data_IF_781325277085
#
_entry.id   IF_781325277085
#
_cell.length_a   1.000
_cell.length_b   1.000
_cell.length_c   1.000
_cell.angle_alpha   90.00
_cell.angle_beta   90.00
_cell.angle_gamma   90.00
#
_symmetry.space_group_name_H-M   'P 1'
#
loop_
_entity.id
_entity.type
_entity.pdbx_description
1 polymer ?
#
# COMPACT_ATOMS: atom_id res chain seq x y z
N UNK A 1 -19.74 26.28 39.15
CA UNK A 1 -19.29 25.59 38.18
C UNK A 1 -19.12 26.32 36.68
N UNK A 2 -18.03 26.70 36.06
CA UNK A 2 -18.65 27.50 34.84
C UNK A 2 -19.11 26.37 33.77
N UNK A 3 -20.06 27.15 33.05
CA UNK A 3 -20.40 26.90 32.05
C UNK A 3 -18.75 26.09 31.14
N UNK A 4 -18.97 25.24 30.32
CA UNK A 4 -18.60 25.14 29.07
C UNK A 4 -19.21 25.50 27.87
N UNK A 5 -18.86 26.66 28.02
CA UNK A 5 -19.23 26.89 26.42
C UNK A 5 -18.32 26.56 25.17
N UNK A 6 -19.57 25.09 24.93
CA UNK A 6 -18.93 24.54 23.33
C UNK A 6 -18.64 25.82 22.53
N UNK A 7 -17.99 26.31 22.19
CA UNK A 7 -18.06 26.76 21.02
C UNK A 7 -18.35 26.52 19.63
N UNK A 8 -19.32 26.96 19.20
CA UNK A 8 -19.69 25.82 17.80
C UNK A 8 -18.60 25.63 16.92
N UNK A 9 -17.83 24.63 16.65
CA UNK A 9 -16.94 24.10 15.55
C UNK A 9 -17.24 24.32 14.49
N UNK A 10 -16.68 25.54 13.94
CA UNK A 10 -17.21 26.33 12.52
C UNK A 10 -17.46 25.00 11.63
N UNK A 11 -18.73 24.83 11.27
CA UNK A 11 -18.86 24.38 10.58
C UNK A 11 -18.35 24.32 9.04
N UNK A 12 -17.35 23.82 8.54
CA UNK A 12 -16.58 23.68 7.31
C UNK A 12 -17.32 23.50 6.17
N UNK A 13 -17.69 24.60 5.44
CA UNK A 13 -18.82 24.06 4.35
C UNK A 13 -17.96 23.62 3.29
N UNK A 14 -17.84 22.57 3.24
CA UNK A 14 -17.50 21.84 1.74
C UNK A 14 -17.89 22.57 0.25
N UNK A 15 -17.24 22.39 -0.65
CA UNK A 15 -18.31 22.87 -2.04
C UNK A 15 -18.38 21.26 -2.30
N UNK A 16 -19.70 21.22 -2.98
CA UNK A 16 -20.06 20.24 -3.54
C UNK A 16 -19.18 19.25 -4.80
N UNK A 17 -18.73 19.51 -5.52
CA UNK A 17 -17.32 19.24 -5.94
C UNK A 17 -16.20 20.15 -5.96
N UNK A 18 -15.13 19.19 -6.57
CA UNK A 18 -13.77 19.19 -6.53
C UNK A 18 -13.33 18.86 -8.20
N UNK A 19 -12.80 19.74 -8.83
CA UNK A 19 -11.73 19.75 -9.62
C UNK A 19 -10.54 18.44 -9.41
N UNK A 20 -10.23 17.11 -9.58
CA UNK A 20 -9.25 16.81 -9.61
C UNK A 20 -8.78 16.45 -11.06
N UNK A 21 -7.44 16.61 -11.29
CA UNK A 21 -6.70 16.42 -12.46
C UNK A 21 -7.83 16.80 -13.66
N UNK A 22 -7.92 15.71 -14.05
CA UNK A 22 -9.07 16.09 -15.27
C UNK A 22 -10.41 15.24 -14.89
N UNK A 23 -10.72 14.75 -13.69
CA UNK A 23 -12.43 14.34 -13.15
C UNK A 23 -12.37 15.48 -12.91
N UNK A 24 -14.31 15.06 -11.93
CA UNK A 24 -14.69 15.82 -11.24
C UNK A 24 -15.17 14.70 -9.66
N UNK A 25 -14.61 15.39 -8.50
CA UNK A 25 -15.00 14.44 -7.26
C UNK A 25 -15.82 15.02 -6.49
N UNK A 26 -17.30 14.08 -6.63
CA UNK A 26 -17.80 14.83 -5.64
C UNK A 26 -17.62 14.76 -4.13
N UNK A 27 -17.28 15.58 -3.26
CA UNK A 27 -17.17 16.46 -1.94
C UNK A 27 -17.86 15.54 -0.87
N UNK A 28 -17.69 14.61 0.11
CA UNK A 28 -18.40 14.44 1.40
C UNK A 28 -17.59 14.67 2.91
N UNK A 29 -18.13 15.08 3.61
CA UNK A 29 -17.31 15.49 4.34
C UNK A 29 -16.85 14.34 5.52
N UNK A 30 -16.15 14.11 6.43
CA UNK A 30 -15.63 12.86 6.93
C UNK A 30 -15.84 13.82 8.48
N UNK A 31 -16.70 13.70 8.80
CA UNK A 31 -17.24 14.62 9.95
C UNK A 31 -15.52 13.68 11.78
N UNK A 32 -15.27 15.30 11.74
CA UNK A 32 -13.98 14.62 13.14
C UNK A 32 -14.70 14.03 14.30
N UNK A 33 -14.25 12.72 15.03
CA UNK A 33 -14.89 12.61 16.03
C UNK A 33 -14.64 13.58 17.19
N UNK A 34 -13.73 13.87 17.59
CA UNK A 34 -13.00 14.61 18.71
C UNK A 34 -12.86 16.36 17.68
N UNK A 35 -12.91 17.15 18.87
CA UNK A 35 -12.43 18.84 18.35
C UNK A 35 -10.84 19.00 17.77
N UNK A 36 -10.41 17.91 18.69
CA UNK A 36 -8.72 17.74 18.00
C UNK A 36 -8.36 17.09 16.73
N UNK A 37 -9.72 16.35 16.15
CA UNK A 37 -9.55 15.59 14.42
C UNK A 37 -9.54 16.42 13.88
N UNK A 38 -8.81 16.73 12.54
CA UNK A 38 -9.26 17.40 11.38
C UNK A 38 -10.14 17.14 10.65
N UNK A 39 -10.57 18.00 9.69
CA UNK A 39 -11.83 17.83 8.72
C UNK A 39 -11.15 16.90 7.70
N UNK A 40 -11.69 16.12 7.71
CA UNK A 40 -11.36 15.34 6.18
C UNK A 40 -12.04 15.34 5.28
N UNK A 41 -12.42 15.48 4.15
CA UNK A 41 -12.58 14.87 2.48
C UNK A 41 -12.54 13.98 2.18
N UNK A 42 -13.80 12.96 1.62
CA UNK A 42 -13.84 12.15 0.95
C UNK A 42 -14.04 12.88 -0.26
N UNK A 43 -13.10 11.75 -1.45
CA UNK A 43 -13.50 12.60 -2.62
C UNK A 43 -13.97 11.19 -3.46
N UNK A 44 -15.16 11.34 -4.17
CA UNK A 44 -16.24 10.03 -5.34
C UNK A 44 -15.97 10.54 -6.35
N UNK A 45 -15.67 9.73 -7.34
CA UNK A 45 -15.43 10.14 -8.73
C UNK A 45 -16.63 9.45 -9.27
N UNK A 46 -17.82 10.02 -9.54
CA UNK A 46 -19.28 9.58 -9.51
C UNK A 46 -19.08 8.45 -10.94
N UNK A 47 -18.00 8.93 -12.18
CA UNK A 47 -17.68 8.11 -13.24
C UNK A 47 -17.04 7.10 -13.10
N UNK A 48 -16.90 6.55 -12.07
CA UNK A 48 -15.71 5.41 -12.10
C UNK A 48 -16.06 4.95 -10.59
N UNK A 49 -17.10 4.22 -10.32
CA UNK A 49 -17.26 3.79 -8.69
C UNK A 49 -16.57 2.53 -8.33
N UNK A 50 -15.62 1.54 -9.62
CA UNK A 50 -14.69 0.77 -9.05
C UNK A 50 -14.01 1.27 -8.62
N UNK A 51 -13.50 2.73 -8.44
CA UNK A 51 -12.40 3.19 -8.11
C UNK A 51 -11.87 2.39 -6.57
N UNK A 52 -12.84 2.76 -5.52
CA UNK A 52 -12.85 2.14 -4.03
C UNK A 52 -12.86 1.02 -3.98
N UNK A 53 -12.66 -0.05 -5.24
CA UNK A 53 -12.23 -1.34 -4.99
C UNK A 53 -10.15 -1.29 -4.63
N UNK A 54 -10.38 -0.25 -4.93
CA UNK A 54 -8.64 -0.25 -5.09
C UNK A 54 -7.63 0.84 -4.45
N UNK A 55 -8.79 1.82 -4.07
CA UNK A 55 -8.22 3.19 -3.44
C UNK A 55 -8.89 4.14 -3.29
N UNK A 56 -8.73 4.56 -2.56
CA UNK A 56 -9.94 5.60 -1.20
C UNK A 56 -9.09 7.02 -1.44
N UNK A 57 -9.89 8.06 -2.23
CA UNK A 57 -9.71 9.41 -2.34
C UNK A 57 -9.67 10.41 -0.84
N UNK A 58 -8.99 10.75 -0.28
CA UNK A 58 -9.21 11.89 0.88
C UNK A 58 -8.57 12.98 0.42
N UNK A 59 -8.76 14.04 1.35
CA UNK A 59 -8.51 15.33 0.97
C UNK A 59 -8.20 16.01 2.46
N UNK A 60 -7.53 17.17 3.43
CA UNK A 60 -7.69 17.37 4.10
C UNK A 60 -8.24 18.84 3.85
N UNK A 61 -9.71 19.25 4.10
CA UNK A 61 -10.43 20.22 4.26
C UNK A 61 -9.56 21.68 3.96
N UNK A 62 -8.65 22.06 4.69
CA UNK A 62 -7.99 23.34 5.12
C UNK A 62 -7.26 23.60 3.80
N UNK A 63 -6.80 22.34 3.06
CA UNK A 63 -5.95 22.25 2.12
C UNK A 63 -6.39 22.63 0.33
N UNK A 64 -8.09 22.52 0.72
CA UNK A 64 -8.63 22.76 -0.66
C UNK A 64 -8.30 23.72 -1.77
N UNK A 65 -8.04 24.57 -1.51
CA UNK A 65 -7.35 25.78 -2.43
C UNK A 65 -5.93 25.40 -2.90
N UNK A 66 -4.95 24.85 -2.16
CA UNK A 66 -3.57 24.72 -2.01
C UNK A 66 -3.16 22.94 -2.30
N UNK A 67 -3.93 22.42 -2.63
CA UNK A 67 -3.37 20.95 -2.72
C UNK A 67 -2.69 20.66 -3.70
N UNK A 68 -2.71 21.75 -4.99
CA UNK A 68 -2.19 21.17 -6.00
C UNK A 68 -0.53 21.69 -6.13
N UNK A 69 -0.30 22.20 -4.60
CA UNK A 69 1.13 22.43 -4.47
C UNK A 69 2.12 21.84 -3.64
N UNK A 70 1.33 20.65 -3.33
CA UNK A 70 2.00 19.68 -2.61
C UNK A 70 1.95 17.91 -3.02
N UNK A 71 2.79 17.65 -2.85
CA UNK A 71 3.17 16.10 -3.46
C UNK A 71 1.74 14.90 -2.74
N UNK A 72 1.18 14.05 -3.75
CA UNK A 72 0.12 13.04 -3.04
C UNK A 72 0.59 12.02 -1.87
N UNK A 73 0.23 12.26 -1.07
CA UNK A 73 0.48 10.64 0.03
C UNK A 73 -0.08 9.69 -0.09
N UNK A 74 0.55 8.34 -0.57
CA UNK A 74 -0.04 7.21 -0.97
C UNK A 74 0.26 6.04 0.60
N UNK A 75 -1.13 5.61 0.77
CA UNK A 75 -0.78 4.89 1.74
C UNK A 75 -1.40 3.35 1.80
N UNK A 76 -1.05 2.10 2.40
CA UNK A 76 -1.73 1.28 2.37
C UNK A 76 -2.15 0.81 3.30
N UNK A 77 -3.89 0.47 3.36
CA UNK A 77 -4.19 -0.19 4.19
C UNK A 77 -4.69 -1.52 4.77
N UNK A 78 -4.13 -1.86 5.91
CA UNK A 78 -5.06 -2.94 6.06
C UNK A 78 -5.64 -3.13 7.35
N UNK A 79 -6.46 -4.43 7.85
CA UNK A 79 -7.05 -4.64 9.19
C UNK A 79 -6.18 -5.02 10.12
N UNK A 80 -6.80 -5.44 11.20
CA UNK A 80 -6.28 -6.13 12.30
C UNK A 80 -5.40 -7.10 12.44
N UNK A 81 -5.41 -7.92 11.20
CA UNK A 81 -5.11 -9.07 10.77
C UNK A 81 -3.78 -9.24 9.85
N UNK A 82 -3.33 -7.78 9.46
CA UNK A 82 -2.78 -7.53 8.70
C UNK A 82 -2.78 -8.13 7.14
N UNK A 83 -4.09 -7.92 6.48
CA UNK A 83 -4.60 -8.26 5.53
C UNK A 83 -5.29 -7.09 4.48
N UNK A 84 -3.95 -6.60 3.33
CA UNK A 84 -4.09 -5.81 2.60
C UNK A 84 -5.81 -5.58 1.94
N UNK A 85 -6.40 -4.06 2.17
CA UNK A 85 -7.69 -3.98 1.89
C UNK A 85 -7.54 -3.10 0.69
N UNK A 86 -6.67 -2.12 0.45
CA UNK A 86 -6.64 -0.93 -0.70
C UNK A 86 -5.74 0.32 -0.34
N UNK A 87 -5.21 1.02 -1.00
CA UNK A 87 -4.87 2.29 -1.05
C UNK A 87 -5.07 3.55 -0.52
N UNK A 88 -4.63 4.20 -0.06
CA UNK A 88 -5.27 5.64 0.38
C UNK A 88 -4.43 6.51 -0.44
N UNK A 89 -5.42 7.37 -1.07
CA UNK A 89 -4.41 8.83 -1.80
C UNK A 89 -4.87 10.13 -0.55
N UNK A 90 -3.87 10.68 -0.25
CA UNK A 90 -4.28 11.47 0.75
C UNK A 90 -3.71 12.73 0.07
N UNK A 91 -4.66 14.12 -0.55
CA UNK A 91 -4.07 15.15 -0.88
C UNK A 91 -4.52 16.47 0.13
N UNK A 92 -3.60 17.07 0.63
CA UNK A 92 -2.96 18.56 1.45
C UNK A 92 -2.20 18.25 2.47
N UNK A 93 -1.64 17.30 2.03
CA UNK A 93 -0.79 17.34 3.93
C UNK A 93 0.44 17.93 3.59
N UNK A 94 0.59 18.85 4.35
CA UNK A 94 1.94 19.82 3.99
C UNK A 94 3.16 19.13 4.18
N UNK A 95 3.31 18.19 5.43
CA UNK A 95 4.52 17.82 5.45
C UNK A 95 3.94 16.80 6.49
N UNK A 96 5.08 15.55 6.40
CA UNK A 96 5.00 13.99 6.88
C UNK A 96 4.48 14.08 8.37
N UNK A 97 4.72 14.57 8.95
CA UNK A 97 3.45 15.03 10.49
C UNK A 97 2.31 14.75 10.02
N UNK A 98 2.01 15.71 9.51
CA UNK A 98 0.24 15.85 8.99
C UNK A 98 -0.28 14.80 7.82
N UNK A 99 0.59 14.42 7.13
CA UNK A 99 0.12 13.17 6.52
C UNK A 99 -0.47 11.41 7.34
N UNK A 100 0.84 11.72 8.46
CA UNK A 100 0.80 10.36 9.25
C UNK A 100 -0.66 10.74 10.69
N UNK A 101 -0.56 11.91 10.90
CA UNK A 101 -1.90 12.29 11.65
C UNK A 101 -3.16 12.16 10.84
N UNK A 102 -2.97 12.64 9.89
CA UNK A 102 -4.62 12.48 9.22
C UNK A 102 -4.32 11.03 8.45
N UNK A 103 -4.25 10.01 8.15
CA UNK A 103 -3.77 9.20 7.53
C UNK A 103 -4.89 7.68 8.73
N UNK A 104 -3.69 8.63 9.84
CA UNK A 104 -3.80 7.48 11.46
C UNK A 104 -5.61 7.65 11.75
N UNK A 105 -5.80 9.23 11.43
CA UNK A 105 -7.10 9.65 11.91
C UNK A 105 -8.45 8.95 11.01
N UNK A 106 -7.93 8.52 9.74
CA UNK A 106 -8.60 8.53 8.80
C UNK A 106 -9.29 6.90 9.34
N UNK A 107 -7.83 5.92 9.33
CA UNK A 107 -7.99 4.51 10.07
C UNK A 107 -8.63 4.10 10.83
N UNK A 108 -8.12 4.97 12.33
CA UNK A 108 -9.21 4.69 13.36
C UNK A 108 -10.97 4.67 13.25
N UNK A 109 -10.94 5.04 12.44
CA UNK A 109 -12.56 5.45 12.21
C UNK A 109 -13.41 4.17 11.84
N UNK A 110 -12.27 3.33 11.12
CA UNK A 110 -13.01 1.88 11.21
C UNK A 110 -12.17 0.54 11.31
N UNK A 111 -11.60 0.72 12.38
CA UNK A 111 -10.60 -0.15 12.76
C UNK A 111 -9.70 -0.59 11.80
N UNK A 112 -9.30 0.13 11.09
CA UNK A 112 -7.75 -0.30 9.85
C UNK A 112 -6.91 0.38 10.39
N UNK A 113 -5.67 0.05 9.63
CA UNK A 113 -4.43 0.37 9.82
C UNK A 113 -3.11 0.71 8.67
N UNK A 114 -2.21 1.21 8.74
CA UNK A 114 -1.73 1.80 7.59
C UNK A 114 -0.29 0.87 7.61
N UNK A 115 0.06 0.11 6.67
CA UNK A 115 1.41 -0.64 7.20
C UNK A 115 2.58 0.80 6.29
N UNK A 116 2.07 1.69 5.34
CA UNK A 116 3.52 2.11 4.87
C UNK A 116 2.53 3.19 4.39
N UNK A 117 3.31 4.66 4.22
CA UNK A 117 3.35 5.60 3.67
C UNK A 117 4.16 5.91 2.96
N UNK A 118 3.77 6.66 1.60
CA UNK A 118 4.97 6.75 0.70
C UNK A 118 4.27 7.95 -0.31
N UNK A 119 5.01 9.31 -0.78
CA UNK A 119 4.65 10.41 -1.33
C UNK A 119 4.95 10.50 -2.54
N UNK A 120 4.58 10.15 -3.88
CA UNK A 120 4.68 11.08 -5.14
C UNK A 120 4.12 12.49 -5.74
N UNK A 121 4.93 13.30 -6.17
CA UNK A 121 4.76 14.15 -6.97
C UNK A 121 3.14 14.28 -7.77
N UNK A 122 2.46 15.15 -7.71
CA UNK A 122 1.47 14.88 -8.55
C UNK A 122 1.02 15.14 -10.35
N UNK A 123 2.36 15.61 -10.92
CA UNK A 123 2.79 15.16 -12.61
C UNK A 123 3.15 13.75 -12.22
N UNK A 124 3.51 12.66 -11.47
CA UNK A 124 4.55 11.75 -11.19
C UNK A 124 3.10 10.90 -11.42
N UNK A 125 2.08 10.93 -10.65
CA UNK A 125 0.90 10.66 -10.29
C UNK A 125 -0.50 10.46 -11.44
N UNK A 126 -0.43 11.75 -12.23
CA UNK A 126 -1.37 11.62 -13.39
C UNK A 126 -2.27 11.11 -13.04
N UNK A 127 -2.85 10.32 -13.65
CA UNK A 127 -4.43 9.88 -13.52
C UNK A 127 -3.93 8.18 -13.56
N UNK A 128 -2.54 7.43 -13.11
CA UNK A 128 -2.30 6.50 -13.11
C UNK A 128 -3.41 5.95 -11.23
N UNK A 129 -3.92 6.93 -10.88
CA UNK A 129 -4.74 6.11 -9.62
C UNK A 129 -6.19 5.47 -9.86
N UNK A 130 -6.22 5.89 -11.20
CA UNK A 130 -7.72 5.10 -11.93
C UNK A 130 -7.52 3.55 -12.12
N UNK A 131 -6.65 3.23 -12.13
CA UNK A 131 -6.30 1.44 -12.23
C UNK A 131 -5.25 1.37 -11.54
N UNK A 132 -5.96 0.30 -10.72
CA UNK A 132 -5.22 -0.13 -9.85
C UNK A 132 -3.53 -1.03 -10.14
N UNK A 133 -3.26 -1.55 -11.53
CA UNK A 133 -1.58 -2.07 -11.97
C UNK A 133 -1.28 -0.83 -11.90
N UNK A 134 -1.49 0.30 -12.96
CA UNK A 134 -0.80 1.60 -12.89
C UNK A 134 -0.59 2.29 -11.37
N UNK A 135 -1.58 2.62 -10.66
CA UNK A 135 -1.33 3.02 -8.85
C UNK A 135 -0.44 2.18 -8.44
N UNK A 136 -0.60 0.80 -8.13
CA UNK A 136 0.74 -0.30 -7.90
C UNK A 136 2.02 0.04 -8.38
N UNK A 137 1.95 0.27 -9.62
CA UNK A 137 3.30 0.60 -10.36
C UNK A 137 4.21 2.09 -9.71
N UNK A 138 3.16 3.12 -9.92
CA UNK A 138 3.65 3.90 -9.68
C UNK A 138 4.10 4.18 -7.60
N UNK A 139 3.50 3.71 -7.09
CA UNK A 139 3.42 3.10 -5.32
C UNK A 139 4.96 2.62 -5.38
N UNK A 140 4.65 1.98 -6.38
CA UNK A 140 6.12 0.86 -6.00
C UNK A 140 7.19 1.47 -7.17
N UNK A 141 7.32 1.77 -8.20
CA UNK A 141 8.53 2.65 -8.89
C UNK A 141 8.61 3.80 -8.79
N UNK A 142 7.70 4.73 -8.21
CA UNK A 142 7.85 6.10 -8.03
C UNK A 142 7.82 6.74 -6.96
N UNK A 143 7.15 6.22 -6.05
CA UNK A 143 6.98 7.07 -4.72
C UNK A 143 8.14 7.11 -3.81
N UNK A 144 8.36 7.46 -3.02
CA UNK A 144 9.37 7.71 -2.22
C UNK A 144 8.94 7.17 -0.74
N UNK A 145 9.43 6.22 -0.05
CA UNK A 145 9.14 6.05 1.13
C UNK A 145 8.78 6.98 2.44
N UNK A 146 8.18 7.35 2.95
CA UNK A 146 8.10 8.35 4.36
C UNK A 146 8.08 7.46 5.49
N UNK A 147 7.48 6.41 5.51
CA UNK A 147 7.14 6.18 7.06
C UNK A 147 6.59 4.04 6.59
N UNK A 148 7.32 3.10 7.78
CA UNK A 148 5.99 1.77 7.80
C UNK A 148 6.47 1.28 8.97
N UNK A 149 5.58 0.53 8.66
CA UNK A 149 5.74 -0.37 10.36
C UNK A 149 7.36 -1.15 10.17
N UNK A 150 6.94 -1.38 11.38
CA UNK A 150 8.58 -2.52 11.59
C UNK A 150 7.81 -3.50 10.80
N UNK A 151 9.32 -4.39 10.31
CA UNK A 151 9.19 -5.69 9.78
C UNK A 151 7.95 -5.58 8.00
N UNK A 152 8.04 -4.25 7.49
CA UNK A 152 7.05 -4.15 6.69
C UNK A 152 7.74 -4.29 5.36
N UNK A 153 6.80 -5.48 4.79
CA UNK A 153 7.01 -5.53 3.30
C UNK A 153 6.31 -5.02 2.37
N UNK A 154 6.56 -4.38 1.31
CA UNK A 154 5.54 -4.09 0.02
C UNK A 154 4.38 -4.86 -0.09
N UNK A 155 2.96 -5.07 -0.90
CA UNK A 155 1.76 -5.84 -1.28
C UNK A 155 1.80 -5.75 -2.73
N UNK A 156 2.15 -7.06 -3.14
CA UNK A 156 2.17 -7.18 -4.86
C UNK A 156 0.34 -7.81 -4.83
N UNK A 157 0.15 -7.08 -6.17
CA UNK A 157 -1.71 -7.99 -6.50
C UNK A 157 -1.35 -9.38 -6.95
N UNK A 158 -2.47 -10.33 -6.22
CA UNK A 158 -2.62 -11.31 -6.30
C UNK A 158 -2.62 -11.91 -7.77
N UNK A 159 -3.33 -11.05 -8.67
CA UNK A 159 -3.73 -11.56 -10.03
C UNK A 159 -1.97 -11.01 -10.93
N UNK A 160 -0.97 -10.34 -10.41
CA UNK A 160 0.34 -10.29 -10.74
C UNK A 160 1.05 -11.17 -10.73
N UNK A 161 0.91 -12.11 -9.56
CA UNK A 161 1.60 -13.13 -8.97
C UNK A 161 1.51 -14.50 -10.31
N UNK A 162 2.81 -14.74 -10.80
CA UNK A 162 2.53 -16.36 -11.59
C UNK A 162 2.71 -17.86 -10.66
N UNK A 163 2.12 -17.95 -10.23
CA UNK A 163 2.06 -19.31 -9.38
C UNK A 163 2.62 -20.59 -9.88
N UNK A 164 3.07 -20.87 -10.67
CA UNK A 164 3.70 -21.89 -11.42
C UNK A 164 4.76 -22.04 -10.90
N UNK A 165 5.35 -23.05 -10.12
CA UNK A 165 6.27 -23.23 -9.29
C UNK A 165 7.45 -23.96 -10.10
N UNK A 166 8.37 -23.87 -10.22
CA UNK A 166 9.73 -24.60 -11.02
C UNK A 166 10.17 -25.64 -10.45
N UNK A 167 10.45 -25.54 -9.18
CA UNK A 167 11.38 -25.92 -7.91
C UNK A 167 10.64 -26.01 -6.71
N UNK A 168 10.23 -27.67 -6.47
CA UNK A 168 9.88 -28.11 -5.56
C UNK A 168 10.53 -28.80 -4.36
N UNK A 169 10.17 -27.81 -3.10
CA UNK A 169 10.73 -27.90 -1.93
C UNK A 169 9.77 -27.59 -0.49
N UNK A 170 9.88 -28.41 0.90
CA UNK A 170 8.74 -27.88 1.25
C UNK A 170 9.10 -27.09 2.20
N UNK A 171 7.96 -25.85 2.26
CA UNK A 171 8.33 -24.99 3.06
C UNK A 171 7.65 -24.87 4.51
N UNK A 172 8.19 -23.63 4.92
CA UNK A 172 7.62 -23.59 5.97
C UNK A 172 6.42 -23.05 6.43
N UNK A 173 5.91 -23.03 7.77
CA UNK A 173 4.19 -22.90 7.98
C UNK A 173 4.44 -21.42 7.72
N UNK A 174 3.12 -20.36 6.99
CA UNK A 174 3.36 -19.21 6.75
C UNK A 174 2.12 -18.47 7.41
N UNK A 175 2.04 -17.23 7.66
CA UNK A 175 1.00 -16.41 8.17
C UNK A 175 0.81 -15.31 7.46
N UNK A 176 -0.49 -14.39 7.85
CA UNK A 176 -0.94 -13.32 7.08
C UNK A 176 0.59 -12.46 6.75
N UNK A 177 1.18 -12.55 7.54
CA UNK A 177 2.74 -11.57 7.62
C UNK A 177 3.74 -11.94 6.63
N UNK A 178 3.81 -13.18 6.81
CA UNK A 178 4.88 -13.70 6.03
C UNK A 178 4.55 -13.22 4.57
N UNK A 179 5.80 -12.68 3.74
CA UNK A 179 6.24 -12.66 2.63
C UNK A 179 6.68 -13.91 1.42
N UNK A 180 5.81 -13.66 0.25
CA UNK A 180 5.99 -14.52 -1.04
C UNK A 180 7.43 -13.92 -1.12
N UNK A 181 8.37 -15.09 -2.29
CA UNK A 181 9.74 -14.55 -2.49
C UNK A 181 9.68 -14.65 -4.33
N UNK A 182 9.35 -13.63 -4.86
CA UNK A 182 9.64 -13.68 -6.28
C UNK A 182 10.81 -13.32 -6.92
N UNK A 183 11.16 -13.99 -8.28
CA UNK A 183 11.86 -13.35 -9.28
C UNK A 183 11.07 -12.43 -10.61
N UNK A 184 12.02 -11.36 -10.78
CA UNK A 184 11.55 -10.68 -11.56
C UNK A 184 12.45 -11.00 -13.04
N UNK A 185 11.85 -11.75 -13.82
CA UNK A 185 12.21 -11.88 -15.28
C UNK A 185 11.76 -11.65 -16.37
N UNK A 186 11.84 -10.58 -17.54
CA UNK A 186 11.54 -10.42 -18.69
C UNK A 186 10.02 -9.91 -17.90
N UNK A 187 10.02 -8.76 -17.49
CA UNK A 187 8.61 -7.99 -17.28
C UNK A 187 7.57 -9.20 -15.89
N UNK A 188 8.03 -10.63 -16.11
CA UNK A 188 6.81 -11.66 -15.43
C UNK A 188 7.79 -11.80 -13.90
N UNK A 189 6.57 -11.75 -12.98
CA UNK A 189 7.05 -11.90 -11.62
C UNK A 189 6.92 -13.56 -11.34
N UNK A 190 7.34 -14.42 -11.04
CA UNK A 190 7.78 -15.90 -10.96
C UNK A 190 7.77 -16.61 -9.50
N UNK A 191 6.85 -16.69 -8.94
CA UNK A 191 7.35 -17.32 -7.72
C UNK A 191 8.23 -18.49 -6.93
N UNK A 192 9.07 -18.08 -6.16
CA UNK A 192 10.41 -19.11 -5.85
C UNK A 192 9.65 -19.78 -4.29
N UNK A 193 9.37 -19.10 -3.32
CA UNK A 193 8.80 -19.70 -2.50
C UNK A 193 7.30 -18.67 -2.03
N UNK A 194 6.31 -19.48 -1.64
CA UNK A 194 5.44 -18.78 -0.90
C UNK A 194 3.76 -19.97 -1.18
N UNK A 195 4.27 -21.01 -1.05
CA UNK A 195 2.66 -21.92 -1.86
C UNK A 195 2.09 -21.55 -0.59
N UNK A 196 2.68 -22.26 0.53
CA UNK A 196 1.78 -21.90 2.11
C UNK A 196 1.10 -20.96 2.01
N UNK A 197 1.72 -19.41 1.84
CA UNK A 197 1.22 -18.45 2.06
C UNK A 197 0.11 -18.50 0.97
N UNK A 198 0.11 -18.43 -0.48
CA UNK A 198 -0.66 -18.04 -1.01
C UNK A 198 -2.27 -19.06 -0.64
N UNK A 199 -1.64 -20.63 -0.12
CA UNK A 199 -2.59 -21.24 0.44
C UNK A 199 -3.94 -21.02 1.82
N UNK A 200 -2.50 -20.10 2.60
CA UNK A 200 -3.08 -19.71 3.76
C UNK A 200 -4.39 -18.94 3.52
N UNK A 201 -4.47 -18.48 2.66
CA UNK A 201 -6.17 -17.46 2.33
C UNK A 201 -6.45 -16.67 0.82
N UNK A 202 -7.17 -17.61 0.15
CA UNK A 202 -7.29 -17.50 -1.23
C UNK A 202 -8.20 -15.90 -1.18
N UNK A 203 -8.59 -15.66 -0.47
CA UNK A 203 -9.28 -14.33 -0.83
C UNK A 203 -8.87 -12.88 -0.24
N UNK A 204 -7.03 -12.78 -0.33
CA UNK A 204 -6.28 -11.79 -0.32
C UNK A 204 -5.92 -11.09 -1.56
N UNK A 205 -6.37 -9.62 -1.67
CA UNK A 205 -6.35 -9.10 -3.01
C UNK A 205 -4.93 -8.76 -3.30
N UNK A 206 -3.89 -8.85 -2.00
CA UNK A 206 -2.62 -8.84 -2.42
C UNK A 206 -2.00 -9.85 -1.13
N UNK A 207 -0.70 -9.81 -1.80
CA UNK A 207 0.25 -10.27 -0.55
C UNK A 207 1.62 -9.56 -0.45
N UNK A 208 2.31 -9.58 1.12
CA UNK A 208 3.71 -8.70 0.97
C UNK A 208 4.36 -9.86 0.20
N UNK A 209 5.28 -9.24 -0.18
CA UNK A 209 6.97 -9.82 -0.94
C UNK A 209 7.70 -9.33 -0.81
N UNK A 210 9.00 -10.22 -1.31
CA UNK A 210 10.20 -9.83 -1.74
C UNK A 210 10.31 -10.14 -2.65
N UNK A 211 11.39 -9.25 -3.50
CA UNK A 211 11.55 -9.50 -5.06
C UNK A 211 13.41 -9.90 -5.07
N UNK A 212 13.74 -10.50 -5.80
CA UNK A 212 14.70 -10.55 -6.80
C UNK A 212 14.52 -10.00 -7.95
N UNK A 213 15.73 -9.18 -8.77
CA UNK A 213 15.35 -8.77 -9.63
C UNK A 213 16.45 -10.13 -11.08
N UNK A 214 16.38 -10.66 -11.94
CA UNK A 214 17.05 -11.21 -12.04
C UNK A 214 18.32 -10.52 -12.71
N UNK A 215 19.34 -10.68 -12.70
CA UNK A 215 20.55 -9.96 -12.36
C UNK A 215 21.82 -11.28 -13.04
N UNK A 216 22.76 -11.64 -13.40
CA UNK A 216 24.02 -12.04 -13.99
C UNK A 216 23.81 -13.25 -12.95
N UNK A 217 23.90 -13.23 -11.58
CA UNK A 217 24.29 -14.03 -10.77
C UNK A 217 22.90 -14.33 -9.91
N UNK A 218 21.53 -14.39 -10.02
CA UNK A 218 20.39 -14.85 -9.93
C UNK A 218 19.56 -15.40 -11.07
N UNK A 219 20.20 -16.86 -10.93
CA UNK A 219 19.70 -17.83 -12.29
C UNK A 219 18.84 -18.94 -11.18
N UNK A 220 17.61 -19.61 -11.89
CA UNK A 220 17.09 -20.50 -11.61
C UNK A 220 17.99 -21.93 -11.08
N UNK A 221 18.96 -21.95 -12.07
CA UNK A 221 19.72 -23.49 -11.78
C UNK A 221 20.27 -22.79 -9.95
N UNK A 222 20.70 -21.28 -10.26
CA UNK A 222 21.18 -21.54 -8.76
C UNK A 222 20.44 -21.55 -7.51
N UNK A 223 19.26 -20.86 -7.85
CA UNK A 223 17.95 -20.86 -6.93
C UNK A 223 17.76 -22.52 -6.43
N UNK A 224 17.91 -23.12 -7.84
CA UNK A 224 17.45 -24.66 -7.59
C UNK A 224 18.38 -25.47 -6.58
N UNK A 225 19.78 -24.98 -6.97
CA UNK A 225 21.43 -25.61 -6.24
C UNK A 225 20.96 -25.07 -4.64
N UNK A 226 20.69 -23.96 -4.45
CA UNK A 226 20.89 -23.68 -2.96
C UNK A 226 19.96 -24.28 -1.87
N UNK A 227 18.71 -24.27 -2.96
CA UNK A 227 17.28 -24.81 -2.58
C UNK A 227 17.50 -26.30 -1.74
N UNK A 228 18.64 -27.68 -2.65
CA UNK A 228 18.94 -28.79 -2.66
C UNK A 228 20.13 -28.70 -1.12
N UNK A 229 20.95 -27.90 -0.68
CA UNK A 229 21.41 -28.06 -0.06
C UNK A 229 21.22 -27.15 1.19
N UNK A 230 19.58 -26.20 1.56
CA UNK A 230 19.29 -26.20 2.58
C UNK A 230 18.38 -27.04 3.45
N UNK A 231 18.61 -26.89 5.02
CA UNK A 231 17.56 -27.77 5.42
C UNK A 231 15.83 -27.43 5.33
N UNK A 232 15.23 -28.76 5.48
CA UNK A 232 13.89 -28.46 5.04
C UNK A 232 12.94 -28.55 6.54
N UNK A 233 11.86 -27.93 6.86
CA UNK A 233 11.12 -27.09 5.88
C UNK A 233 12.20 -25.77 5.78
N UNK A 234 11.70 -25.09 4.34
CA UNK A 234 12.77 -24.06 4.30
C UNK A 234 11.55 -22.64 4.92
N UNK A 235 12.19 -21.99 5.22
CA UNK A 235 11.55 -20.65 5.65
C UNK A 235 12.11 -19.33 4.89
N UNK A 236 10.97 -18.80 4.28
CA UNK A 236 11.70 -17.75 3.59
C UNK A 236 12.39 -16.38 3.54
N UNK A 237 12.80 -16.00 5.05
CA UNK A 237 13.41 -15.04 5.09
C UNK A 237 14.97 -15.70 4.76
N UNK A 238 15.51 -16.85 5.12
CA UNK A 238 16.04 -17.49 5.62
C UNK A 238 16.73 -17.88 3.86
N UNK A 239 16.10 -18.49 3.13
CA UNK A 239 16.27 -18.42 1.80
C UNK A 239 16.28 -17.15 0.87
N UNK A 240 15.96 -16.06 1.13
CA UNK A 240 16.32 -14.52 0.61
C UNK A 240 17.35 -14.22 1.09
N UNK A 241 17.96 -14.30 2.11
CA UNK A 241 18.87 -14.14 2.67
C UNK A 241 20.34 -14.66 2.31
N UNK A 242 20.14 -15.60 1.80
CA UNK A 242 20.97 -16.89 0.97
C UNK A 242 21.28 -16.10 -0.14
N UNK A 243 20.07 -16.54 -0.74
CA UNK A 243 20.05 -15.98 -2.28
C UNK A 243 20.86 -14.34 -2.76
N UNK A 244 21.18 -13.36 -1.32
CA UNK A 244 20.98 -12.31 -1.16
C UNK A 244 22.51 -12.35 -1.12
N UNK A 245 23.26 -12.95 -0.08
CA UNK A 245 24.21 -13.10 0.28
C UNK A 245 25.59 -13.45 -0.54
N UNK A 246 24.97 -14.49 -1.40
CA UNK A 246 25.98 -14.66 -2.07
C UNK A 246 25.81 -13.31 -3.67
N UNK A 247 25.43 -12.65 -4.12
CA UNK A 247 25.75 -11.35 -4.39
C UNK A 247 27.09 -10.62 -4.33
N UNK A 248 28.03 -11.02 -3.21
CA UNK A 248 28.93 -10.04 -2.81
C UNK A 248 29.99 -10.65 -2.98
N UNK A 249 30.18 -12.03 -3.12
CA UNK A 249 31.10 -13.19 -3.28
C UNK A 249 31.10 -13.52 -4.90
#
# INVERSE_FOLDING_TARGET
MPVVEVLPSQEFTAPEQIALFKLKAAVQVIPPKTAAEDVLLHLDIESMPELDQHATLIMHANAIETWQNMPATLAEQIDSDNKFIKYILLFGAHDHSAAMRLLNQYCRHANLHIAAIKELSLNSLGMDFTDADLLFRAYQQRAHLLWSMDHYYPYIPAHLVHTQKFILFEEAAATRQTPILLLLERNKTRVIHGENRMAFDHSESAYPYLLLNRQQDITWQRIHNIILEMPQPIDVLTLYQTLKQTELE
#
